data_IF_288543920789
#
_entry.id   IF_288543920789
#
_cell.length_a   1.000
_cell.length_b   1.000
_cell.length_c   1.000
_cell.angle_alpha   90.00
_cell.angle_beta   90.00
_cell.angle_gamma   90.00
#
_symmetry.space_group_name_H-M   'P 1'
#
loop_
_entity.id
_entity.type
_entity.pdbx_description
1 polymer ?
#
# COMPACT_ATOMS: atom_id res chain seq x y z
N UNK A 1 -22.07 -17.83 -24.31
CA UNK A 1 -22.59 -17.07 -23.39
C UNK A 1 -21.59 -16.98 -22.36
N UNK A 2 -20.50 -16.55 -22.38
CA UNK A 2 -19.76 -16.11 -20.65
C UNK A 2 -19.48 -14.30 -21.16
N UNK A 3 -20.33 -13.65 -20.20
CA UNK A 3 -20.24 -12.30 -19.99
C UNK A 3 -18.99 -12.06 -19.74
N UNK A 4 -18.32 -10.76 -20.51
CA UNK A 4 -17.34 -9.88 -19.69
C UNK A 4 -16.51 -9.87 -18.47
N UNK A 5 -14.85 -10.09 -18.82
CA UNK A 5 -14.01 -9.51 -17.81
C UNK A 5 -13.77 -8.22 -19.04
N UNK A 6 -14.37 -6.98 -18.60
CA UNK A 6 -13.42 -6.50 -18.90
C UNK A 6 -12.76 -5.69 -17.41
N UNK A 7 -11.40 -5.94 -17.56
CA UNK A 7 -10.62 -5.66 -16.46
C UNK A 7 -9.22 -4.89 -17.09
N UNK A 8 -9.66 -3.49 -17.31
CA UNK A 8 -8.81 -3.28 -17.82
C UNK A 8 -7.55 -2.58 -16.85
N UNK A 9 -6.18 -2.32 -16.70
CA UNK A 9 -5.58 -1.70 -15.32
C UNK A 9 -6.07 -0.14 -15.53
N UNK A 10 -6.56 0.65 -16.16
CA UNK A 10 -7.52 1.66 -16.22
C UNK A 10 -8.61 1.93 -15.13
N UNK A 11 -9.81 0.18 -15.11
CA UNK A 11 -10.69 0.51 -14.16
C UNK A 11 -9.97 0.04 -12.84
N UNK A 12 -9.15 -0.74 -12.86
CA UNK A 12 -8.29 -1.13 -10.99
C UNK A 12 -7.97 0.12 -10.91
N UNK A 13 -6.84 0.99 -11.67
CA UNK A 13 -6.42 2.72 -11.19
C UNK A 13 -7.62 3.66 -10.60
N UNK A 14 -8.88 3.62 -11.81
CA UNK A 14 -10.01 4.41 -10.96
C UNK A 14 -10.73 3.71 -9.88
N UNK A 15 -10.57 2.21 -9.47
CA UNK A 15 -11.65 1.84 -8.35
C UNK A 15 -10.87 2.42 -7.17
N UNK A 16 -8.86 2.40 -7.22
CA UNK A 16 -8.56 3.35 -6.24
C UNK A 16 -8.54 4.12 -5.60
N UNK A 17 -8.61 4.96 -6.86
CA UNK A 17 -8.61 7.00 -6.98
C UNK A 17 -10.34 6.76 -6.25
N UNK A 18 -10.98 5.66 -6.42
CA UNK A 18 -12.03 6.32 -5.68
C UNK A 18 -12.33 6.23 -4.06
N UNK A 19 -11.69 5.06 -3.72
CA UNK A 19 -11.50 4.94 -2.07
C UNK A 19 -10.28 6.10 -1.32
N UNK A 20 -9.71 7.03 -1.92
CA UNK A 20 -8.61 7.43 -1.42
C UNK A 20 -8.38 8.84 -2.12
N UNK A 21 -8.84 10.06 -1.56
CA UNK A 21 -8.31 11.68 -2.05
C UNK A 21 -6.80 11.63 -2.14
N UNK A 22 -6.39 12.49 -3.67
CA UNK A 22 -5.00 12.59 -3.82
C UNK A 22 -4.24 13.97 -2.27
N UNK A 23 -4.96 14.78 -1.98
CA UNK A 23 -5.24 15.39 -0.67
C UNK A 23 -4.67 14.35 0.71
N UNK A 24 -5.16 12.97 1.10
CA UNK A 24 -4.88 12.05 1.87
C UNK A 24 -3.66 11.35 1.34
N UNK A 25 -2.62 11.77 0.63
CA UNK A 25 -1.71 10.91 0.51
C UNK A 25 -0.43 11.53 0.26
N UNK A 26 0.69 10.92 1.41
CA UNK A 26 1.51 11.45 1.94
C UNK A 26 3.11 10.58 2.07
N UNK A 27 3.81 11.55 1.52
CA UNK A 27 4.95 11.41 1.22
C UNK A 27 5.68 10.18 2.40
N UNK A 28 6.17 9.12 2.29
CA UNK A 28 6.52 8.18 3.53
C UNK A 28 7.88 7.80 3.28
N UNK A 29 8.85 8.47 4.15
CA UNK A 29 10.37 8.26 4.48
C UNK A 29 10.63 6.84 4.21
N UNK A 30 11.70 6.30 2.93
CA UNK A 30 12.69 4.88 3.00
C UNK A 30 12.60 4.35 4.25
N UNK A 31 13.03 4.57 5.45
CA UNK A 31 12.69 4.16 6.62
C UNK A 31 11.15 4.17 7.29
N UNK A 32 10.40 4.64 6.80
CA UNK A 32 8.85 4.47 7.58
C UNK A 32 8.32 3.78 6.63
N UNK A 33 9.07 3.34 5.25
CA UNK A 33 7.90 3.02 3.95
C UNK A 33 8.04 1.09 4.03
N UNK A 34 6.39 0.57 4.61
CA UNK A 34 7.09 -0.95 4.71
C UNK A 34 7.48 -1.47 3.33
N UNK A 35 7.08 -1.07 2.58
CA UNK A 35 7.58 -1.64 1.46
C UNK A 35 8.92 -1.50 1.53
N UNK A 36 9.94 -0.36 1.67
CA UNK A 36 11.29 -0.78 1.50
C UNK A 36 12.13 -1.94 2.18
N UNK A 37 11.16 -2.49 3.32
CA UNK A 37 11.71 -3.55 3.74
C UNK A 37 11.91 -4.92 3.31
N UNK A 38 11.00 -5.03 2.22
CA UNK A 38 10.58 -6.21 1.26
C UNK A 38 11.56 -5.70 0.24
N UNK A 39 12.27 -4.85 -0.67
CA UNK A 39 12.72 -4.40 -1.72
C UNK A 39 14.22 -4.68 -0.63
N UNK A 40 14.45 -4.60 -0.01
CA UNK A 40 16.05 -4.67 0.98
C UNK A 40 16.33 -6.62 1.51
N UNK A 41 15.79 -6.94 0.82
CA UNK A 41 15.67 -8.59 1.52
C UNK A 41 15.30 -8.94 3.08
N UNK A 42 14.51 -8.36 3.47
CA UNK A 42 14.08 -8.59 4.88
C UNK A 42 13.64 -10.24 4.70
N UNK A 43 14.46 -10.84 5.40
CA UNK A 43 13.27 -12.06 5.72
C UNK A 43 12.17 -12.11 6.42
N UNK A 44 11.12 -13.33 5.76
CA UNK A 44 9.45 -13.32 6.23
C UNK A 44 9.44 -13.23 7.97
N UNK A 45 10.34 -14.38 8.45
CA UNK A 45 10.61 -14.11 9.99
C UNK A 45 10.61 -12.94 10.69
N UNK A 46 11.52 -11.78 10.18
CA UNK A 46 11.34 -10.21 10.70
C UNK A 46 10.11 -9.66 10.45
N UNK A 47 10.19 -9.92 9.16
CA UNK A 47 8.73 -8.63 9.05
C UNK A 47 7.35 -9.30 9.53
N UNK A 48 7.28 -10.06 10.02
CA UNK A 48 6.17 -10.88 10.56
C UNK A 48 6.18 -10.12 11.95
N UNK A 49 7.16 -9.94 12.76
CA UNK A 49 7.62 -8.82 13.82
C UNK A 49 7.44 -7.16 14.20
N UNK A 50 7.13 -7.14 12.86
CA UNK A 50 7.35 -5.87 12.19
C UNK A 50 6.28 -4.98 12.12
N UNK A 51 5.76 -3.98 13.31
CA UNK A 51 4.47 -3.70 13.72
C UNK A 51 4.29 -2.53 12.34
N UNK A 52 5.14 -1.91 11.71
CA UNK A 52 4.84 -0.84 10.99
C UNK A 52 4.51 -1.82 9.41
N UNK A 53 4.45 -2.86 9.36
CA UNK A 53 4.25 -3.68 8.05
C UNK A 53 3.04 -3.89 8.13
N UNK A 54 2.33 -4.00 9.33
CA UNK A 54 0.87 -4.56 9.37
C UNK A 54 0.28 -2.70 9.86
N UNK A 55 0.41 -1.88 10.69
CA UNK A 55 -0.07 -0.89 10.86
C UNK A 55 -0.41 0.49 10.96
N UNK A 56 1.08 0.45 9.11
CA UNK A 56 1.54 1.70 8.90
C UNK A 56 2.17 2.51 9.50
N UNK A 57 3.07 3.47 9.83
CA UNK A 57 3.55 4.93 10.76
C UNK A 57 2.97 4.99 11.47
N UNK A 58 3.16 5.68 12.72
CA UNK A 58 1.80 6.24 13.43
C UNK A 58 1.62 7.76 13.35
N UNK A 59 2.69 8.36 12.10
CA UNK A 59 2.48 9.56 11.43
C UNK A 59 1.64 9.86 10.46
N UNK A 60 1.14 8.70 9.83
CA UNK A 60 0.44 8.21 8.68
C UNK A 60 -1.09 8.16 9.28
N UNK A 61 -1.42 7.95 10.45
CA UNK A 61 -2.92 7.65 11.22
C UNK A 61 -3.35 8.83 11.57
N UNK A 62 -2.31 10.25 11.86
CA UNK A 62 -2.90 11.16 12.42
C UNK A 62 -3.88 11.72 11.45
N UNK A 63 -4.40 12.33 11.43
CA UNK A 63 -5.60 13.69 11.23
C UNK A 63 -5.21 15.16 11.36
#
# INVERSE_FOLDING_TARGET
MDQGCSGSWLEVICLESRLTEPIQWKYCPTKHNPADMLSRERIINKLRKEVTWWHAPSWLMKE
#
